data_IF_772384618989
#
_entry.id   IF_772384618989
#
_cell.length_a   1.000
_cell.length_b   1.000
_cell.length_c   1.000
_cell.angle_alpha   90.00
_cell.angle_beta   90.00
_cell.angle_gamma   90.00
#
_symmetry.space_group_name_H-M   'P 1'
#
loop_
_entity.id
_entity.type
_entity.pdbx_description
1 polymer ?
#
# COMPACT_ATOMS: atom_id res chain seq x y z
N UNK A 1 47.70 -16.61 -44.83
CA UNK A 1 47.09 -17.69 -43.22
C UNK A 1 46.96 -19.03 -43.91
N UNK A 2 47.83 -20.25 -43.17
CA UNK A 2 47.63 -21.41 -43.39
C UNK A 2 47.15 -22.12 -42.49
N UNK A 3 45.68 -23.01 -42.91
CA UNK A 3 45.54 -23.93 -41.58
C UNK A 3 45.40 -25.66 -41.98
N UNK A 4 45.77 -26.11 -41.33
CA UNK A 4 45.97 -27.45 -41.59
C UNK A 4 45.08 -28.38 -40.99
N UNK A 5 44.28 -28.81 -41.32
CA UNK A 5 43.46 -29.83 -41.15
C UNK A 5 43.67 -31.03 -40.30
N UNK A 6 43.06 -31.68 -39.55
CA UNK A 6 44.01 -33.06 -39.13
C UNK A 6 42.62 -34.16 -40.03
N UNK A 7 42.72 -35.28 -40.37
CA UNK A 7 41.88 -36.03 -40.74
C UNK A 7 40.86 -36.22 -39.74
N UNK A 8 40.02 -36.03 -40.20
CA UNK A 8 38.21 -36.38 -39.59
C UNK A 8 37.28 -37.69 -39.30
N UNK A 9 38.12 -38.66 -40.47
CA UNK A 9 37.18 -39.56 -40.25
C UNK A 9 35.83 -40.16 -40.66
N UNK A 10 35.74 -38.97 -41.60
CA UNK A 10 34.46 -38.55 -42.02
C UNK A 10 33.20 -37.78 -41.75
N UNK A 11 33.75 -37.51 -39.93
CA UNK A 11 32.88 -36.78 -39.49
C UNK A 11 33.01 -34.82 -39.80
N UNK A 12 32.12 -34.32 -39.90
CA UNK A 12 31.77 -32.68 -39.98
C UNK A 12 32.62 -32.03 -38.99
N UNK A 13 33.49 -31.68 -39.14
CA UNK A 13 34.52 -30.27 -38.15
C UNK A 13 34.10 -29.51 -38.18
N UNK A 14 33.73 -28.49 -37.63
CA UNK A 14 33.89 -26.96 -37.65
C UNK A 14 34.89 -26.13 -37.63
N UNK A 15 35.60 -25.36 -38.44
CA UNK A 15 36.90 -24.72 -38.84
C UNK A 15 36.83 -23.38 -38.64
N UNK A 16 36.93 -22.39 -37.31
CA UNK A 16 36.91 -21.10 -37.08
C UNK A 16 38.14 -20.39 -37.21
N UNK A 17 38.52 -19.55 -38.09
CA UNK A 17 39.91 -18.84 -38.25
C UNK A 17 39.55 -17.52 -38.05
N UNK A 18 40.56 -16.68 -37.35
CA UNK A 18 40.49 -15.38 -37.03
C UNK A 18 41.25 -14.91 -38.71
N UNK A 19 40.62 -13.75 -38.92
CA UNK A 19 41.44 -13.04 -40.44
C UNK A 19 41.83 -11.59 -39.89
N UNK A 20 42.94 -11.78 -39.66
CA UNK A 20 43.77 -10.40 -39.12
C UNK A 20 44.59 -9.04 -40.28
N UNK A 21 43.81 -8.26 -40.25
CA UNK A 21 44.16 -7.47 -41.56
C UNK A 21 45.44 -5.91 -40.74
N UNK A 22 46.65 -6.45 -40.88
CA UNK A 22 47.31 -5.98 -39.54
C UNK A 22 48.01 -4.92 -40.79
N UNK A 23 47.17 -4.54 -41.66
CA UNK A 23 48.03 -3.38 -42.46
C UNK A 23 46.75 -2.09 -42.75
N UNK A 24 47.31 -1.27 -42.09
CA UNK A 24 45.96 -0.04 -42.32
C UNK A 24 46.20 0.75 -43.06
N UNK A 25 47.03 0.73 -44.08
CA UNK A 25 47.00 1.19 -45.31
C UNK A 25 46.63 0.41 -46.52
N UNK A 26 45.75 -0.99 -46.05
CA UNK A 26 45.41 -1.38 -47.34
C UNK A 26 44.06 -1.72 -47.37
N UNK A 27 43.67 -1.45 -48.31
CA UNK A 27 41.99 -1.52 -48.22
C UNK A 27 41.76 -2.61 -49.20
N UNK A 28 41.44 -3.97 -48.81
CA UNK A 28 41.52 -4.34 -49.48
C UNK A 28 39.96 -5.14 -50.48
N UNK A 29 40.10 -4.80 -51.70
CA UNK A 29 38.78 -5.05 -52.42
C UNK A 29 38.59 -5.98 -52.42
N UNK A 30 39.15 -7.09 -52.52
CA UNK A 30 38.96 -8.54 -52.82
C UNK A 30 39.82 -10.20 -51.61
N UNK A 31 39.13 -10.49 -51.27
CA UNK A 31 39.77 -11.73 -50.29
C UNK A 31 39.65 -12.57 -51.35
N UNK A 32 40.39 -13.86 -51.39
CA UNK A 32 40.55 -14.83 -51.75
C UNK A 32 40.55 -15.74 -50.45
N UNK A 33 39.50 -16.90 -50.65
CA UNK A 33 39.70 -18.18 -49.55
C UNK A 33 40.14 -19.28 -50.51
N UNK A 34 40.87 -19.95 -50.24
CA UNK A 34 41.51 -21.26 -51.08
C UNK A 34 41.45 -22.01 -49.93
N UNK A 35 40.58 -23.08 -50.20
CA UNK A 35 40.03 -24.32 -49.69
C UNK A 35 40.71 -25.34 -50.52
N UNK A 36 41.84 -26.71 -49.93
CA UNK A 36 42.56 -27.56 -50.64
C UNK A 36 42.56 -28.96 -49.90
N UNK A 37 42.52 -29.89 -50.10
CA UNK A 37 43.11 -31.01 -49.66
C UNK A 37 44.55 -31.34 -49.31
N UNK A 38 45.15 -30.28 -49.33
CA UNK A 38 46.77 -30.18 -48.44
C UNK A 38 47.26 -28.94 -48.67
N UNK A 39 48.38 -29.52 -48.47
CA UNK A 39 49.76 -27.73 -48.74
C UNK A 39 49.43 -27.30 -49.72
N UNK A 40 49.01 -25.75 -49.87
CA UNK A 40 48.80 -25.21 -50.95
C UNK A 40 49.80 -25.06 -52.02
N UNK A 41 51.47 -24.80 -51.18
CA UNK A 41 52.50 -24.72 -51.55
C UNK A 41 53.54 -26.03 -52.07
N UNK A 42 53.04 -26.87 -51.56
CA UNK A 42 53.78 -28.47 -51.36
C UNK A 42 53.26 -28.78 -51.85
N UNK A 43 52.40 -29.18 -52.93
CA UNK A 43 51.23 -29.99 -53.51
C UNK A 43 52.12 -31.70 -53.90
N UNK A 44 52.86 -31.93 -53.76
CA UNK A 44 53.30 -33.12 -53.68
C UNK A 44 53.48 -34.73 -52.31
N UNK A 45 52.66 -33.65 -51.56
CA UNK A 45 52.64 -34.73 -49.97
C UNK A 45 50.74 -35.06 -50.02
N UNK A 46 49.97 -34.93 -51.01
CA UNK A 46 48.56 -35.31 -51.47
C UNK A 46 48.54 -36.56 -51.43
N UNK A 47 48.01 -37.54 -50.48
CA UNK A 47 47.55 -39.02 -50.72
C UNK A 47 46.36 -38.79 -51.98
N UNK A 48 46.72 -39.70 -52.63
CA UNK A 48 46.00 -40.49 -53.94
C UNK A 48 44.46 -41.00 -52.77
N UNK A 49 43.57 -40.25 -53.14
CA UNK A 49 42.06 -40.49 -53.03
C UNK A 49 41.59 -39.52 -51.88
N UNK A 50 42.44 -38.66 -51.15
CA UNK A 50 41.86 -38.04 -50.19
C UNK A 50 40.48 -36.87 -51.11
N UNK A 51 39.54 -36.90 -49.99
CA UNK A 51 38.55 -36.36 -50.76
C UNK A 51 37.98 -35.25 -49.18
N UNK A 52 38.18 -33.79 -49.66
CA UNK A 52 37.87 -32.85 -48.83
C UNK A 52 36.12 -32.36 -49.01
N UNK A 53 34.91 -32.60 -47.98
CA UNK A 53 33.90 -31.72 -48.20
C UNK A 53 33.60 -30.81 -47.80
N UNK A 54 33.70 -29.87 -47.97
CA UNK A 54 33.35 -27.84 -47.57
C UNK A 54 31.91 -27.61 -47.91
N UNK A 55 31.17 -27.20 -46.18
CA UNK A 55 29.75 -26.85 -46.54
C UNK A 55 29.44 -25.71 -45.58
N UNK A 56 28.70 -24.69 -45.43
CA UNK A 56 28.67 -23.54 -44.59
C UNK A 56 29.91 -22.63 -44.89
N UNK A 57 30.65 -22.25 -45.74
CA UNK A 57 31.70 -20.97 -45.44
C UNK A 57 30.90 -19.88 -45.18
N UNK A 58 31.15 -19.30 -44.19
CA UNK A 58 30.61 -18.06 -43.89
C UNK A 58 31.79 -16.89 -43.22
N UNK A 59 31.48 -15.60 -43.21
CA UNK A 59 32.27 -14.28 -42.68
C UNK A 59 31.54 -13.73 -41.48
N UNK A 60 32.21 -14.03 -40.54
CA UNK A 60 31.47 -13.73 -38.93
C UNK A 60 32.53 -12.57 -38.57
N UNK A 61 31.69 -11.64 -38.27
CA UNK A 61 32.07 -10.08 -37.99
C UNK A 61 32.06 -10.06 -36.34
N UNK A 62 32.88 -10.03 -35.58
CA UNK A 62 32.28 -10.10 -33.83
C UNK A 62 31.98 -8.80 -33.65
N UNK A 63 30.70 -8.36 -33.12
CA UNK A 63 29.79 -7.54 -32.22
C UNK A 63 30.51 -7.46 -30.91
N UNK A 64 30.88 -8.02 -30.17
CA UNK A 64 31.11 -8.77 -28.94
C UNK A 64 32.41 -8.33 -28.16
N UNK A 65 32.35 -8.56 -26.81
CA UNK A 65 33.56 -8.08 -25.96
C UNK A 65 33.90 -9.49 -25.44
N UNK A 66 35.46 -9.49 -25.21
CA UNK A 66 36.09 -10.41 -24.87
C UNK A 66 36.43 -10.17 -23.25
N UNK A 67 36.26 -9.11 -22.61
CA UNK A 67 36.91 -8.66 -21.05
C UNK A 67 35.76 -6.96 -21.22
N UNK A 68 35.43 -6.72 -19.95
CA UNK A 68 34.94 -5.40 -19.45
C UNK A 68 35.27 -5.27 -18.04
N UNK A 69 36.00 -3.75 -18.13
CA UNK A 69 36.42 -3.37 -16.69
C UNK A 69 35.80 -2.28 -16.51
N UNK A 70 35.10 -1.63 -15.36
CA UNK A 70 34.27 -0.52 -14.56
C UNK A 70 34.96 -0.22 -13.35
N UNK A 71 35.47 0.83 -13.55
CA UNK A 71 36.49 1.48 -12.38
C UNK A 71 37.67 0.46 -11.76
N UNK A 72 37.80 -0.32 -12.73
CA UNK A 72 39.20 -1.35 -12.12
C UNK A 72 38.36 -2.66 -11.85
N UNK A 73 37.66 -3.10 -11.65
CA UNK A 73 36.72 -3.73 -11.37
C UNK A 73 36.18 -4.85 -12.74
N UNK A 74 36.31 -6.01 -12.64
CA UNK A 74 35.80 -6.81 -14.01
C UNK A 74 34.29 -7.42 -13.57
N UNK A 75 33.81 -7.52 -15.10
CA UNK A 75 32.59 -7.76 -14.80
C UNK A 75 32.85 -8.80 -15.97
N UNK A 76 32.34 -9.91 -15.11
CA UNK A 76 31.93 -11.69 -15.61
C UNK A 76 31.00 -11.80 -16.74
N UNK A 77 31.74 -11.41 -17.82
CA UNK A 77 30.57 -11.45 -19.21
C UNK A 77 30.55 -12.94 -19.58
N UNK A 78 29.36 -13.30 -19.77
CA UNK A 78 28.84 -14.44 -20.48
C UNK A 78 28.14 -14.82 -21.40
N UNK A 79 28.35 -15.74 -22.61
CA UNK A 79 28.20 -15.81 -23.71
C UNK A 79 26.77 -15.91 -24.30
N UNK A 80 26.27 -14.59 -24.83
CA UNK A 80 25.02 -14.57 -25.45
C UNK A 80 24.11 -13.59 -24.07
N UNK A 81 24.53 -13.35 -23.31
CA UNK A 81 24.25 -12.62 -22.44
C UNK A 81 25.05 -10.72 -22.11
N UNK A 82 23.46 -9.58 -22.39
CA UNK A 82 24.11 -8.88 -22.77
C UNK A 82 23.49 -7.43 -21.67
N UNK A 83 22.63 -7.82 -20.77
CA UNK A 83 22.06 -7.25 -19.73
C UNK A 83 22.32 -7.49 -18.27
N UNK A 84 22.95 -7.00 -17.72
CA UNK A 84 23.94 -7.41 -16.04
C UNK A 84 23.23 -6.49 -14.85
N UNK A 85 22.52 -7.33 -13.82
CA UNK A 85 22.11 -6.67 -12.94
C UNK A 85 23.03 -6.81 -12.06
N UNK A 86 23.65 -5.56 -11.19
CA UNK A 86 24.89 -5.79 -10.59
C UNK A 86 24.43 -5.15 -9.01
N UNK A 87 24.70 -5.75 -8.02
CA UNK A 87 24.07 -5.63 -6.65
C UNK A 87 24.95 -4.64 -6.03
N UNK A 88 26.50 -4.23 -6.61
CA UNK A 88 27.12 -3.25 -5.89
C UNK A 88 26.83 -2.04 -6.51
N UNK A 89 27.32 -1.25 -5.50
CA UNK A 89 26.76 0.45 -5.90
C UNK A 89 27.68 0.58 -7.31
N UNK A 90 26.93 1.42 -7.88
CA UNK A 90 27.63 2.05 -9.13
C UNK A 90 29.19 3.05 -9.07
N UNK A 91 30.53 2.94 -9.48
CA UNK A 91 31.51 3.40 -9.22
C UNK A 91 31.08 4.96 -10.12
N UNK A 92 31.58 6.15 -8.91
CA UNK A 92 31.92 7.08 -9.85
C UNK A 92 32.85 7.06 -10.89
N UNK A 93 32.50 7.09 -12.21
CA UNK A 93 33.40 6.43 -13.46
C UNK A 93 33.20 7.52 -14.32
N UNK A 94 34.27 8.19 -15.31
CA UNK A 94 34.06 7.99 -16.54
C UNK A 94 34.34 7.20 -17.68
N UNK A 95 33.82 8.02 -18.98
CA UNK A 95 34.03 7.16 -19.59
C UNK A 95 35.29 6.21 -20.06
N UNK A 96 36.53 6.84 -19.45
CA UNK A 96 37.82 6.31 -19.92
C UNK A 96 38.13 5.68 -18.71
N UNK A 97 37.20 5.11 -17.91
CA UNK A 97 37.06 4.64 -16.66
C UNK A 97 36.64 3.24 -17.24
N UNK A 98 36.15 3.03 -18.39
CA UNK A 98 35.75 1.72 -18.78
C UNK A 98 36.05 1.23 -19.74
N UNK A 99 37.08 0.28 -19.46
CA UNK A 99 37.90 -0.47 -20.54
C UNK A 99 36.66 -1.64 -20.63
N UNK A 100 36.64 -1.52 -22.19
CA UNK A 100 35.53 -2.60 -23.30
C UNK A 100 36.59 -3.12 -24.17
N UNK A 101 36.82 -4.31 -24.41
CA UNK A 101 38.00 -4.71 -24.90
C UNK A 101 36.74 -5.55 -25.72
N UNK A 102 36.57 -5.39 -26.98
CA UNK A 102 36.41 -6.30 -28.00
C UNK A 102 37.07 -7.14 -28.82
N UNK A 103 35.76 -8.67 -28.98
CA UNK A 103 36.73 -9.51 -29.76
C UNK A 103 37.20 -9.30 -30.87
N UNK A 104 37.03 -8.56 -31.60
CA UNK A 104 37.48 -8.03 -32.99
C UNK A 104 37.71 -6.98 -32.83
N UNK A 105 39.31 -6.31 -33.26
CA UNK A 105 40.02 -5.81 -33.32
C UNK A 105 39.77 -4.27 -34.47
N UNK A 106 38.58 -4.71 -34.79
CA UNK A 106 37.53 -3.71 -36.09
C UNK A 106 36.42 -3.29 -35.61
N UNK A 107 36.31 -3.79 -34.48
CA UNK A 107 34.88 -3.28 -33.82
C UNK A 107 35.14 -2.44 -32.80
N UNK A 108 34.32 -1.56 -33.05
CA UNK A 108 34.28 0.00 -31.72
C UNK A 108 33.40 -0.26 -30.62
N UNK A 109 33.47 0.56 -29.49
CA UNK A 109 33.15 0.28 -28.37
C UNK A 109 32.58 1.87 -27.98
N UNK A 110 31.56 1.98 -28.03
CA UNK A 110 30.76 3.49 -27.37
C UNK A 110 30.09 2.93 -26.00
N UNK A 111 30.88 4.14 -24.81
CA UNK A 111 30.48 4.08 -23.78
C UNK A 111 28.72 5.03 -23.29
N UNK A 112 28.42 4.84 -22.71
CA UNK A 112 27.14 5.88 -22.12
C UNK A 112 27.06 5.65 -20.71
N UNK A 113 27.05 7.08 -19.96
CA UNK A 113 26.93 6.42 -18.50
C UNK A 113 26.06 7.05 -18.16
N UNK A 114 25.10 6.96 -17.22
CA UNK A 114 23.65 7.40 -17.01
C UNK A 114 23.42 7.31 -15.41
N UNK A 115 24.42 8.43 -15.17
CA UNK A 115 24.52 7.93 -13.21
C UNK A 115 23.00 8.89 -12.87
N UNK A 116 21.62 9.37 -13.52
CA UNK A 116 20.36 9.16 -12.70
C UNK A 116 19.96 8.18 -12.97
N UNK A 117 19.92 6.94 -13.64
CA UNK A 117 19.15 5.93 -14.10
C UNK A 117 20.33 4.56 -13.42
N UNK A 118 21.51 4.86 -12.86
CA UNK A 118 22.74 4.57 -12.61
C UNK A 118 22.95 2.60 -13.67
N UNK A 119 22.94 3.22 -15.00
CA UNK A 119 23.30 2.41 -15.80
C UNK A 119 24.64 2.74 -16.59
N UNK A 120 25.37 2.13 -17.09
CA UNK A 120 26.43 1.88 -18.12
C UNK A 120 25.81 1.42 -18.99
N UNK A 121 26.06 1.91 -20.39
CA UNK A 121 25.70 1.14 -22.40
C UNK A 121 26.82 0.93 -22.57
N UNK A 122 27.71 -0.16 -23.36
CA UNK A 122 28.11 -0.09 -24.26
C UNK A 122 27.80 -0.76 -25.39
N UNK A 123 27.65 0.17 -26.61
CA UNK A 123 27.30 -0.47 -27.77
C UNK A 123 28.69 -0.98 -28.77
N UNK A 124 28.87 -2.00 -28.92
CA UNK A 124 29.59 -2.85 -29.99
C UNK A 124 29.26 -2.53 -31.01
N UNK A 125 30.35 -2.39 -32.00
CA UNK A 125 29.55 -1.96 -33.60
C UNK A 125 30.25 -2.90 -34.19
N UNK A 126 30.01 -3.90 -35.17
CA UNK A 126 31.39 -3.94 -36.09
C UNK A 126 31.52 -3.54 -37.43
N UNK A 127 32.13 -4.04 -38.34
CA UNK A 127 32.25 -3.30 -39.46
C UNK A 127 31.25 -3.30 -41.16
N UNK A 128 29.91 -3.64 -40.22
CA UNK A 128 28.86 -3.72 -40.92
C UNK A 128 28.76 -5.26 -41.84
N UNK A 129 29.30 -5.88 -41.40
CA UNK A 129 28.79 -7.78 -41.42
C UNK A 129 28.27 -8.49 -40.26
N UNK A 130 27.88 -9.61 -40.71
CA UNK A 130 26.97 -9.82 -39.27
C UNK A 130 28.13 -10.95 -38.22
N UNK A 131 27.62 -10.79 -37.02
CA UNK A 131 28.15 -11.69 -36.01
C UNK A 131 27.48 -12.79 -36.54
N UNK A 132 27.78 -14.04 -35.34
CA UNK A 132 27.20 -15.64 -35.21
C UNK A 132 25.33 -15.54 -35.45
N UNK A 133 25.13 -14.99 -34.65
CA UNK A 133 23.33 -14.25 -34.67
C UNK A 133 23.37 -13.26 -35.74
N UNK A 134 23.49 -12.89 -36.69
CA UNK A 134 23.06 -12.35 -37.64
C UNK A 134 23.16 -10.89 -37.07
N UNK A 135 23.37 -10.51 -35.90
CA UNK A 135 23.34 -8.92 -35.65
C UNK A 135 24.83 -7.83 -36.13
N UNK A 136 24.58 -6.72 -36.18
CA UNK A 136 25.56 -5.73 -36.89
C UNK A 136 25.95 -5.33 -35.68
N UNK A 137 25.42 -5.24 -34.65
CA UNK A 137 25.78 -4.59 -33.12
C UNK A 137 25.49 -5.55 -31.59
N UNK A 138 26.02 -5.09 -30.21
CA UNK A 138 25.44 -5.73 -29.48
C UNK A 138 25.51 -4.60 -28.43
N UNK A 139 24.46 -4.07 -28.01
CA UNK A 139 24.72 -3.64 -26.46
C UNK A 139 24.71 -3.94 -25.34
N UNK A 140 25.59 -3.99 -24.51
CA UNK A 140 25.97 -4.08 -23.05
C UNK A 140 25.28 -3.41 -22.24
N UNK A 141 24.67 -3.79 -21.37
CA UNK A 141 23.68 -3.06 -20.32
C UNK A 141 24.22 -3.36 -18.63
N UNK A 142 24.96 -2.47 -18.32
CA UNK A 142 25.10 -3.04 -16.73
C UNK A 142 23.91 -1.88 -16.02
N UNK A 143 23.42 -1.89 -14.78
CA UNK A 143 22.04 -1.83 -14.31
C UNK A 143 22.82 -1.86 -12.75
N UNK A 144 23.37 -0.70 -12.33
CA UNK A 144 23.36 -0.63 -11.05
C UNK A 144 21.87 -0.70 -9.91
N UNK A 145 22.49 -0.84 -8.69
CA UNK A 145 21.10 -0.57 -7.83
C UNK A 145 20.42 0.76 -7.80
N UNK A 146 18.98 1.06 -7.71
CA UNK A 146 19.07 2.53 -7.42
C UNK A 146 17.85 2.65 -6.40
N UNK A 147 18.86 3.58 -5.49
CA UNK A 147 18.26 3.92 -4.12
C UNK A 147 17.30 4.92 -4.61
N UNK A 148 16.12 5.45 -3.91
CA UNK A 148 15.01 5.84 -3.61
C UNK A 148 14.44 6.35 -1.94
N UNK A 149 14.06 7.78 -2.02
CA UNK A 149 13.82 8.29 -0.86
C UNK A 149 12.44 8.31 -0.69
N UNK A 150 11.13 7.37 -0.56
CA UNK A 150 9.88 8.55 -0.28
C UNK A 150 9.68 9.41 0.96
N UNK A 151 9.06 10.38 1.04
CA UNK A 151 8.78 11.37 1.78
C UNK A 151 7.22 10.63 2.02
N UNK A 152 6.92 10.57 3.15
CA UNK A 152 5.48 10.51 3.39
C UNK A 152 5.00 10.43 5.23
N UNK A 153 3.94 9.75 5.44
CA UNK A 153 3.77 9.54 6.93
C UNK A 153 3.52 8.40 7.47
N UNK A 154 4.24 8.29 8.58
CA UNK A 154 4.62 7.20 9.54
C UNK A 154 3.55 6.74 10.80
N UNK A 155 2.58 5.62 10.68
CA UNK A 155 1.44 5.67 11.28
C UNK A 155 1.80 4.43 12.58
N UNK A 156 1.79 4.52 13.84
CA UNK A 156 2.21 3.05 14.29
C UNK A 156 0.91 2.73 15.72
N UNK A 157 0.42 1.82 15.04
CA UNK A 157 -0.85 0.86 16.21
C UNK A 157 -0.41 0.05 16.84
N UNK A 158 -0.83 0.03 17.66
CA UNK A 158 -0.83 -1.02 18.78
C UNK A 158 -2.49 -1.10 19.68
N UNK A 159 -2.56 -2.77 19.76
CA UNK A 159 -3.72 -3.00 20.24
C UNK A 159 -4.76 -1.92 19.54
N UNK A 160 -6.04 -1.19 19.78
CA UNK A 160 -6.83 -0.39 19.49
C UNK A 160 -5.99 1.55 19.42
N UNK A 161 -5.16 1.32 20.07
CA UNK A 161 -4.56 3.27 19.80
C UNK A 161 -3.53 3.55 19.09
N UNK A 162 -3.16 4.58 18.65
CA UNK A 162 -2.05 4.98 17.44
C UNK A 162 -0.90 5.21 18.51
N UNK A 163 0.46 4.77 18.83
CA UNK A 163 1.84 5.18 19.45
C UNK A 163 2.13 6.55 18.76
N UNK A 164 2.17 6.25 17.47
CA UNK A 164 2.36 7.28 16.49
C UNK A 164 1.04 7.52 15.25
N UNK A 165 1.20 9.03 14.82
CA UNK A 165 0.16 9.14 13.98
C UNK A 165 0.61 10.19 12.60
N UNK A 166 0.46 9.62 11.84
CA UNK A 166 0.74 10.96 10.62
C UNK A 166 2.41 11.38 10.75
N UNK A 167 3.53 11.01 11.77
CA UNK A 167 4.54 11.75 11.63
C UNK A 167 4.83 11.38 9.85
N UNK A 168 5.56 12.77 9.59
CA UNK A 168 6.02 13.09 8.51
C UNK A 168 7.68 12.12 8.68
N UNK A 169 7.75 11.03 7.83
CA UNK A 169 9.19 10.30 7.79
C UNK A 169 9.49 9.83 6.28
N UNK A 170 10.21 8.86 6.45
CA UNK A 170 11.02 8.60 4.94
C UNK A 170 11.40 6.71 5.28
N UNK A 171 10.75 6.65 3.68
CA UNK A 171 11.59 5.01 3.75
C UNK A 171 12.22 5.30 2.30
N UNK A 172 13.10 4.11 2.60
CA UNK A 172 13.93 3.97 1.27
C UNK A 172 13.92 2.68 0.59
N UNK A 173 13.83 2.70 -0.27
CA UNK A 173 14.44 1.03 -1.34
C UNK A 173 15.28 1.28 -2.44
N UNK A 174 16.06 0.34 -2.45
CA UNK A 174 17.35 0.29 -3.01
C UNK A 174 16.59 -1.32 -3.98
N UNK A 175 16.21 -0.72 -5.51
CA UNK A 175 16.15 -1.77 -6.51
C UNK A 175 16.80 -1.69 -7.10
N UNK A 176 17.32 -3.42 -7.29
CA UNK A 176 17.94 -4.53 -7.97
C UNK A 176 18.20 -4.37 -9.82
N UNK A 177 16.74 -4.34 -9.84
CA UNK A 177 16.40 -4.15 -11.28
C UNK A 177 16.08 -5.88 -11.63
N UNK A 178 16.60 -6.67 -10.64
CA UNK A 178 16.24 -7.77 -10.96
C UNK A 178 15.13 -8.92 -10.24
N UNK A 179 14.08 -7.93 -10.00
CA UNK A 179 12.75 -8.41 -9.52
C UNK A 179 12.74 -8.36 -7.52
N UNK A 180 13.98 -7.60 -7.29
CA UNK A 180 14.53 -7.89 -5.65
C UNK A 180 14.90 -6.42 -5.33
N UNK A 181 14.98 -5.94 -4.00
CA UNK A 181 15.26 -5.03 -3.18
C UNK A 181 14.92 -4.81 -2.09
N UNK A 182 16.04 -4.16 -1.78
CA UNK A 182 16.20 -3.93 -0.02
C UNK A 182 15.63 -2.78 0.36
N UNK A 183 14.22 -2.87 1.29
CA UNK A 183 13.48 -1.55 2.37
C UNK A 183 14.26 -1.49 3.40
N UNK A 184 14.67 -0.15 3.42
CA UNK A 184 14.67 0.75 4.53
C UNK A 184 13.55 1.58 5.50
N UNK A 185 13.41 1.11 6.65
CA UNK A 185 12.56 2.70 7.54
C UNK A 185 13.80 2.65 8.45
N UNK A 186 14.12 3.98 8.48
CA UNK A 186 15.24 4.41 9.49
C UNK A 186 15.07 5.35 10.72
N UNK A 187 15.22 4.82 11.57
CA UNK A 187 15.12 5.97 13.19
C UNK A 187 13.59 5.73 13.11
N UNK A 188 12.78 4.51 13.38
CA UNK A 188 11.53 3.68 14.10
C UNK A 188 11.89 4.38 15.70
N UNK A 189 10.92 5.53 16.24
CA UNK A 189 10.56 5.31 16.98
C UNK A 189 8.98 5.35 17.69
N UNK A 190 8.92 4.40 18.48
CA UNK A 190 7.57 4.37 19.24
C UNK A 190 7.77 4.93 20.79
N UNK A 191 7.06 4.12 22.01
CA UNK A 191 7.39 4.62 23.06
C UNK A 191 9.22 4.48 23.39
N UNK A 192 9.88 4.05 22.49
CA UNK A 192 11.37 4.07 22.17
C UNK A 192 11.83 3.64 21.29
N UNK A 193 13.24 4.52 20.91
CA UNK A 193 13.71 4.20 20.11
C UNK A 193 13.95 2.23 19.96
N UNK A 194 13.49 1.87 18.81
CA UNK A 194 13.43 0.64 18.21
C UNK A 194 14.74 0.92 17.08
N UNK A 195 15.20 1.65 16.35
CA UNK A 195 16.21 1.68 15.34
C UNK A 195 15.69 1.29 13.96
N UNK A 196 16.77 0.85 13.11
CA UNK A 196 16.24 1.29 11.91
C UNK A 196 15.38 -0.34 11.05
N UNK A 197 14.59 -0.34 10.55
CA UNK A 197 13.76 -1.93 10.37
C UNK A 197 14.12 -1.90 8.98
N UNK A 198 15.41 -2.67 8.78
CA UNK A 198 15.86 -2.96 7.12
C UNK A 198 15.51 -4.27 6.73
N UNK A 199 14.90 -4.62 5.60
CA UNK A 199 15.14 -6.22 4.87
C UNK A 199 15.38 -6.38 3.65
N UNK A 200 16.10 -6.61 3.48
CA UNK A 200 17.43 -7.24 2.46
C UNK A 200 16.10 -8.62 1.25
N UNK A 201 16.73 -8.17 0.33
CA UNK A 201 16.44 -9.16 -0.69
C UNK A 201 14.59 -9.77 -0.73
N UNK A 202 14.44 -8.30 -0.66
CA UNK A 202 12.59 -8.14 -0.95
C UNK A 202 11.71 -8.72 -2.36
N UNK A 203 11.11 -9.66 -2.36
CA UNK A 203 10.51 -9.57 -3.75
C UNK A 203 9.48 -8.00 -4.29
N UNK A 204 10.03 -7.66 -5.31
CA UNK A 204 9.22 -6.82 -6.36
C UNK A 204 8.59 -7.34 -7.91
N UNK A 205 7.31 -7.42 -7.80
CA UNK A 205 6.64 -7.78 -9.38
C UNK A 205 5.89 -6.15 -9.52
N UNK A 206 6.27 -6.13 -10.79
CA UNK A 206 5.19 -4.93 -11.65
C UNK A 206 4.48 -4.97 -12.05
N UNK A 207 3.72 -4.63 -12.02
CA UNK A 207 2.18 -5.01 -13.23
C UNK A 207 2.65 -3.91 -14.79
N UNK A 208 1.30 -4.40 -15.84
CA UNK A 208 1.59 -3.16 -16.71
C UNK A 208 1.07 -1.89 -16.97
N UNK A 209 0.38 -1.48 -15.41
CA UNK A 209 0.16 -0.10 -15.12
C UNK A 209 1.30 0.25 -14.43
N UNK A 210 2.16 0.06 -14.48
CA UNK A 210 3.47 0.23 -13.54
C UNK A 210 3.44 0.34 -12.06
N UNK A 211 2.37 -0.08 -11.56
CA UNK A 211 2.52 -0.59 -10.24
C UNK A 211 3.35 -1.29 -9.60
N UNK A 212 4.18 -1.39 -8.70
CA UNK A 212 5.07 -2.17 -8.26
C UNK A 212 4.05 -2.77 -6.68
N UNK A 213 4.51 -4.20 -6.39
CA UNK A 213 4.12 -4.49 -5.37
C UNK A 213 5.31 -5.35 -4.93
N UNK A 214 5.65 -5.06 -3.57
CA UNK A 214 6.70 -5.36 -2.87
C UNK A 214 6.08 -6.47 -1.56
N UNK A 215 7.36 -7.73 -1.45
CA UNK A 215 6.85 -8.55 -0.20
C UNK A 215 8.05 -8.50 0.59
N UNK A 216 8.22 -8.44 1.89
CA UNK A 216 9.43 -9.54 2.38
C UNK A 216 9.03 -9.69 3.67
N UNK A 217 9.93 -10.84 4.18
CA UNK A 217 9.92 -11.60 5.80
C UNK A 217 11.39 -11.59 6.10
N UNK A 218 11.50 -11.05 7.49
CA UNK A 218 12.87 -11.19 7.93
C UNK A 218 12.19 -11.61 9.60
N UNK A 219 12.82 -13.24 10.35
CA UNK A 219 12.13 -13.94 11.22
C UNK A 219 13.13 -13.57 11.95
N UNK A 220 13.24 -13.30 13.43
CA UNK A 220 13.82 -13.06 14.47
C UNK A 220 15.19 -12.24 14.38
N UNK A 221 14.57 -11.29 14.10
CA UNK A 221 15.49 -9.62 13.60
C UNK A 221 15.36 -9.53 14.64
N UNK A 222 16.87 -8.60 14.88
CA UNK A 222 17.29 -7.89 16.13
C UNK A 222 17.21 -6.36 16.40
N UNK A 223 16.26 -5.36 17.13
CA UNK A 223 16.04 -4.26 17.24
C UNK A 223 16.81 -3.44 18.69
N UNK A 224 16.76 -2.41 18.89
CA UNK A 224 17.19 -2.01 20.42
C UNK A 224 18.44 -2.50 20.30
N UNK A 225 19.72 -2.82 19.33
CA UNK A 225 20.43 -3.47 19.44
C UNK A 225 20.94 -4.75 20.09
N UNK A 226 19.92 -5.28 19.88
CA UNK A 226 19.79 -6.60 20.12
C UNK A 226 18.61 -7.30 21.70
N UNK A 227 18.07 -5.61 22.27
CA UNK A 227 17.21 -5.60 23.69
C UNK A 227 16.49 -6.61 22.98
N UNK A 228 16.00 -6.39 21.71
CA UNK A 228 14.09 -6.76 21.16
C UNK A 228 14.54 -7.76 20.10
N UNK A 229 13.52 -8.75 20.14
CA UNK A 229 13.71 -10.08 19.13
C UNK A 229 12.41 -9.79 18.04
N UNK A 230 12.14 -9.56 16.94
CA UNK A 230 10.79 -9.35 16.21
C UNK A 230 11.28 -9.88 14.85
N UNK A 231 9.56 -10.71 14.96
CA UNK A 231 9.32 -11.31 13.11
C UNK A 231 8.61 -9.92 12.38
N UNK A 232 9.54 -9.29 11.61
CA UNK A 232 8.99 -7.99 10.40
C UNK A 232 8.48 -9.12 9.72
N UNK A 233 7.67 -8.33 9.00
CA UNK A 233 6.68 -8.80 7.49
C UNK A 233 6.22 -7.81 6.85
N UNK A 234 6.95 -7.39 5.73
CA UNK A 234 6.75 -5.82 4.81
C UNK A 234 5.88 -6.59 3.39
N UNK A 235 5.16 -5.70 3.23
CA UNK A 235 4.27 -5.57 2.04
C UNK A 235 3.76 -4.43 1.51
N UNK A 236 3.72 -4.06 0.47
CA UNK A 236 3.33 -2.79 -0.17
C UNK A 236 3.05 -2.90 -1.56
N UNK A 237 3.03 -1.12 -1.65
CA UNK A 237 2.49 -1.03 -2.88
C UNK A 237 2.97 0.36 -3.21
N UNK A 238 3.60 0.63 -4.38
CA UNK A 238 4.04 2.10 -5.37
C UNK A 238 3.55 1.62 -6.67
N UNK A 239 2.89 2.81 -6.91
CA UNK A 239 2.33 3.81 -8.22
C UNK A 239 3.09 3.80 -9.28
N UNK A 240 3.42 4.03 -10.53
CA UNK A 240 3.94 4.88 -11.69
C UNK A 240 4.10 6.16 -10.99
N UNK A 241 3.53 7.05 -10.27
CA UNK A 241 3.50 8.51 -9.88
C UNK A 241 4.23 8.29 -8.37
N UNK A 242 5.18 7.12 -7.54
CA UNK A 242 5.08 7.26 -6.49
C UNK A 242 4.61 7.49 -5.48
N UNK A 243 3.27 7.17 -5.75
CA UNK A 243 2.83 7.14 -4.36
C UNK A 243 2.62 5.60 -3.60
N UNK A 244 2.90 5.83 -1.88
CA UNK A 244 3.56 4.41 -1.36
C UNK A 244 2.42 4.29 -0.69
N UNK A 245 1.85 2.85 -0.34
CA UNK A 245 1.20 2.45 1.23
C UNK A 245 2.53 0.95 1.01
N UNK A 246 2.59 1.17 2.37
CA UNK A 246 3.48 0.41 3.06
C UNK A 246 3.03 -0.17 4.24
N UNK A 247 2.44 -1.54 4.03
CA UNK A 247 2.43 -2.03 5.77
C UNK A 247 3.85 -2.73 6.04
N UNK A 248 4.15 -2.37 7.63
CA UNK A 248 5.87 -2.99 8.61
C UNK A 248 4.85 -3.62 9.55
N UNK A 249 4.39 -4.98 9.55
CA UNK A 249 4.16 -5.76 10.73
C UNK A 249 5.04 -6.22 11.96
N UNK A 250 5.46 -5.77 12.89
CA UNK A 250 6.21 -6.55 13.33
C UNK A 250 5.67 -6.69 14.57
N UNK A 251 6.04 -8.22 14.94
CA UNK A 251 5.54 -9.27 15.69
C UNK A 251 6.91 -9.74 16.89
N UNK A 252 6.65 -8.66 17.98
CA UNK A 252 7.56 -8.34 19.26
C UNK A 252 7.61 -9.98 19.53
N UNK A 253 8.42 -10.67 19.71
CA UNK A 253 8.58 -11.90 20.26
C UNK A 253 8.82 -11.79 22.49
N UNK A 254 8.24 -11.54 22.86
CA UNK A 254 8.00 -10.75 24.17
C UNK A 254 7.96 -12.57 25.37
N UNK A 255 8.82 -13.54 25.40
CA UNK A 255 9.07 -14.72 25.68
C UNK A 255 8.14 -15.55 25.16
N UNK A 256 7.03 -16.20 25.64
CA UNK A 256 5.79 -16.92 25.35
C UNK A 256 4.95 -15.98 24.48
N UNK A 257 4.94 -14.42 24.49
CA UNK A 257 4.25 -13.87 24.36
C UNK A 257 4.34 -13.44 22.99
N UNK A 258 3.73 -12.99 22.26
CA UNK A 258 3.41 -12.55 20.84
C UNK A 258 3.01 -10.97 20.45
N UNK A 259 3.78 -9.54 20.44
CA UNK A 259 2.84 -8.36 20.85
C UNK A 259 3.20 -8.14 19.25
N UNK A 260 2.10 -7.43 18.90
CA UNK A 260 1.91 -7.23 17.12
C UNK A 260 1.66 -5.81 17.30
N UNK A 261 2.51 -5.01 16.72
CA UNK A 261 2.73 -3.81 16.36
C UNK A 261 2.52 -3.71 14.37
N UNK A 262 1.78 -2.77 14.43
CA UNK A 262 1.28 -2.66 12.87
C UNK A 262 2.03 -0.57 12.66
N UNK A 263 2.99 -0.92 11.60
CA UNK A 263 3.00 0.36 11.14
C UNK A 263 2.86 0.20 9.75
N UNK A 264 2.10 1.66 9.11
CA UNK A 264 1.76 2.15 7.95
C UNK A 264 2.53 3.20 7.71
N UNK A 265 3.24 2.96 6.55
CA UNK A 265 3.76 4.07 5.86
C UNK A 265 2.90 4.78 4.49
N UNK A 266 2.86 5.86 4.31
CA UNK A 266 1.49 6.47 3.19
C UNK A 266 2.40 7.75 2.79
N UNK A 267 1.84 7.79 1.50
CA UNK A 267 2.19 9.08 1.12
C UNK A 267 1.49 10.37 1.33
N UNK A 268 0.21 10.42 1.67
CA UNK A 268 -0.45 11.34 2.72
C UNK A 268 -1.09 10.77 3.63
N UNK A 269 -1.87 11.67 4.51
CA UNK A 269 -1.90 11.39 5.79
C UNK A 269 -3.32 10.42 6.09
N UNK A 270 -3.07 9.48 6.98
CA UNK A 270 -4.05 8.26 6.79
C UNK A 270 -4.72 8.83 7.72
N UNK A 271 -6.40 8.57 7.48
CA UNK A 271 -7.32 8.48 8.05
C UNK A 271 -8.16 7.20 7.80
N UNK A 272 -8.75 6.65 8.74
CA UNK A 272 -9.96 5.69 9.25
C UNK A 272 -10.96 6.51 8.80
N UNK A 273 -11.40 5.65 8.06
CA UNK A 273 -13.07 6.27 7.04
C UNK A 273 -13.87 5.08 7.52
N UNK A 274 -15.12 5.68 8.28
CA UNK A 274 -16.29 4.75 8.76
C UNK A 274 -17.69 5.35 8.29
N UNK A 275 -18.36 4.54 7.03
CA UNK A 275 -19.44 5.28 6.82
C UNK A 275 -20.89 4.33 7.79
N UNK A 276 -21.69 5.75 7.86
CA UNK A 276 -22.56 5.59 8.85
C UNK A 276 -23.54 6.90 8.94
N UNK A 277 -24.47 7.29 9.02
CA UNK A 277 -25.31 8.18 9.40
C UNK A 277 -25.19 9.34 10.55
N UNK A 278 -25.07 10.24 10.16
CA UNK A 278 -25.31 11.57 11.58
C UNK A 278 -26.31 11.74 11.25
N UNK A 279 -27.06 12.29 13.08
CA UNK A 279 -28.39 12.93 13.01
C UNK A 279 -28.14 14.26 14.31
N UNK A 280 -28.74 14.90 14.20
CA UNK A 280 -29.06 16.38 15.28
C UNK A 280 -29.93 16.25 16.10
N UNK A 281 -29.98 16.46 17.42
CA UNK A 281 -30.73 16.85 18.00
C UNK A 281 -30.42 18.26 18.86
N UNK A 282 -31.66 18.99 19.29
CA UNK A 282 -31.28 19.96 20.30
C UNK A 282 -32.62 19.72 21.07
N UNK A 283 -31.56 20.21 22.57
CA UNK A 283 -32.54 20.24 23.91
C UNK A 283 -33.69 20.97 23.99
N UNK A 284 -34.72 20.45 24.12
CA UNK A 284 -36.07 21.05 24.42
C UNK A 284 -36.67 21.22 26.18
N UNK A 285 -36.17 22.72 26.36
CA UNK A 285 -35.88 23.38 27.58
C UNK A 285 -37.56 23.19 27.73
N UNK A 286 -38.57 22.91 27.35
CA UNK A 286 -39.73 22.58 27.57
C UNK A 286 -40.05 21.65 28.19
N UNK A 287 -39.09 20.60 28.11
CA UNK A 287 -39.54 19.17 28.66
C UNK A 287 -38.49 18.53 29.86
N UNK A 288 -38.78 18.34 30.85
CA UNK A 288 -37.40 17.23 32.01
C UNK A 288 -36.91 16.38 30.80
N UNK A 289 -35.43 17.05 30.37
CA UNK A 289 -34.65 15.84 29.56
C UNK A 289 -35.51 15.57 27.96
N UNK A 290 -35.92 16.57 27.60
CA UNK A 290 -36.44 16.26 26.09
C UNK A 290 -35.52 17.09 25.38
N UNK A 291 -35.29 16.19 24.04
CA UNK A 291 -34.78 16.36 22.74
C UNK A 291 -35.53 17.04 21.93
N UNK A 292 -35.05 17.66 20.73
CA UNK A 292 -35.99 17.60 19.53
C UNK A 292 -35.13 17.23 18.05
N UNK A 293 -36.02 16.56 17.76
CA UNK A 293 -34.71 16.46 16.36
C UNK A 293 -34.96 17.40 15.32
N UNK A 294 -33.77 17.50 14.81
CA UNK A 294 -33.20 18.37 13.84
C UNK A 294 -33.15 18.05 12.41
N UNK A 295 -32.26 16.84 12.51
CA UNK A 295 -31.93 16.05 11.91
C UNK A 295 -31.42 14.55 11.88
N UNK A 296 -31.89 13.70 11.00
CA UNK A 296 -31.48 12.00 11.36
C UNK A 296 -31.67 11.08 10.44
N UNK A 297 -30.63 10.42 10.29
CA UNK A 297 -30.54 8.90 9.46
C UNK A 297 -29.69 10.13 7.99
N UNK A 298 -28.80 10.90 8.03
CA UNK A 298 -28.35 11.75 7.51
C UNK A 298 -27.19 10.46 6.71
N UNK A 299 -26.90 10.28 5.50
CA UNK A 299 -25.50 9.79 4.64
C UNK A 299 -24.28 10.35 5.04
N UNK A 300 -23.60 9.83 5.81
CA UNK A 300 -22.18 10.41 6.35
C UNK A 300 -21.00 9.39 6.02
N UNK A 301 -19.57 9.78 6.42
CA UNK A 301 -18.44 9.22 7.19
C UNK A 301 -18.06 10.07 8.30
N UNK A 302 -17.72 8.95 9.10
CA UNK A 302 -16.53 9.71 10.18
C UNK A 302 -15.19 9.14 9.20
N UNK A 303 -14.25 10.38 9.39
CA UNK A 303 -13.15 10.03 9.46
C UNK A 303 -12.21 10.56 10.55
N UNK A 304 -11.55 9.48 11.20
CA UNK A 304 -10.50 9.30 11.97
C UNK A 304 -9.05 9.82 11.57
N UNK A 305 -8.41 10.67 12.06
CA UNK A 305 -7.07 10.80 11.95
C UNK A 305 -6.42 11.06 13.17
N UNK A 306 -5.28 9.84 13.35
CA UNK A 306 -4.77 9.92 14.21
C UNK A 306 -3.42 11.20 13.80
N UNK A 307 -2.96 11.81 14.97
CA UNK A 307 -1.83 12.69 15.18
C UNK A 307 -0.96 12.64 16.12
N UNK A 308 0.50 12.24 16.16
CA UNK A 308 1.43 12.31 17.13
C UNK A 308 1.12 13.49 18.35
N UNK A 309 1.37 13.28 19.16
CA UNK A 309 1.12 14.34 20.46
C UNK A 309 2.68 14.51 21.19
N UNK A 310 3.55 13.74 20.50
CA UNK A 310 5.20 14.38 21.03
C UNK A 310 5.07 13.66 22.28
N UNK A 311 4.15 12.80 23.03
CA UNK A 311 4.47 12.15 24.18
C UNK A 311 4.44 10.49 24.34
N UNK A 312 4.77 10.33 22.83
CA UNK A 312 4.21 8.60 22.55
C UNK A 312 3.33 8.04 22.52
N UNK A 313 1.99 9.28 22.35
CA UNK A 313 0.90 8.85 21.97
C UNK A 313 0.22 9.33 20.57
N UNK A 314 -0.91 9.67 20.50
CA UNK A 314 -1.80 9.86 19.17
C UNK A 314 -2.87 10.88 19.98
N UNK A 315 -3.31 11.69 19.75
CA UNK A 315 -4.35 12.94 19.30
C UNK A 315 -5.08 12.23 18.13
N UNK A 316 -6.67 12.81 18.38
CA UNK A 316 -7.67 12.13 17.12
C UNK A 316 -7.89 13.71 16.66
N UNK A 317 -7.89 14.02 15.50
CA UNK A 317 -9.00 14.61 14.88
C UNK A 317 -10.28 13.35 14.25
N UNK A 318 -11.72 14.20 14.49
CA UNK A 318 -11.98 13.55 14.53
C UNK A 318 -13.67 13.97 13.14
N UNK A 319 -13.89 13.85 12.20
CA UNK A 319 -14.33 14.86 11.16
C UNK A 319 -15.72 13.68 10.58
N UNK A 320 -17.20 14.54 10.94
CA UNK A 320 -18.40 13.80 10.02
C UNK A 320 -18.58 14.90 9.35
N UNK A 321 -18.10 13.83 7.94
CA UNK A 321 -18.23 14.40 6.86
C UNK A 321 -19.88 15.27 5.95
N UNK A 322 -19.35 16.16 5.26
CA UNK A 322 -20.68 16.68 4.87
C UNK A 322 -22.23 16.90 5.47
N UNK A 323 -21.71 17.44 6.72
CA UNK A 323 -23.10 17.65 7.97
C UNK A 323 -23.80 18.91 7.53
N UNK A 324 -24.75 19.05 6.88
CA UNK A 324 -26.11 20.22 6.93
C UNK A 324 -26.64 19.91 8.19
N UNK A 325 -26.39 21.44 8.65
CA UNK A 325 -27.07 22.18 9.53
C UNK A 325 -27.46 23.39 9.10
N UNK A 326 -28.32 23.74 9.05
CA UNK A 326 -28.87 24.88 8.47
C UNK A 326 -28.89 25.94 9.38
N UNK A 327 -28.72 27.26 8.48
CA UNK A 327 -27.80 28.06 9.36
C UNK A 327 -26.61 28.51 10.24
N UNK A 328 -25.88 26.78 10.54
CA UNK A 328 -24.89 26.28 11.29
C UNK A 328 -23.84 26.05 10.48
N UNK A 329 -24.01 24.85 9.71
CA UNK A 329 -22.62 24.40 9.34
C UNK A 329 -22.98 23.71 7.60
N UNK A 330 -22.73 23.78 6.74
CA UNK A 330 -22.83 22.96 5.58
C UNK A 330 -21.28 22.81 5.37
N UNK A 331 -20.98 20.94 5.77
CA UNK A 331 -19.52 20.98 5.47
C UNK A 331 -19.16 19.71 6.24
N UNK A 332 -18.16 19.74 6.73
CA UNK A 332 -17.44 18.93 7.67
C UNK A 332 -17.28 19.44 8.93
N UNK A 333 -17.59 18.47 10.06
CA UNK A 333 -18.00 18.71 11.01
C UNK A 333 -16.53 18.59 12.37
N UNK A 334 -15.86 19.11 12.04
CA UNK A 334 -13.86 18.80 12.60
C UNK A 334 -14.32 18.98 14.35
N UNK A 335 -13.67 18.03 14.99
CA UNK A 335 -13.32 17.83 16.28
C UNK A 335 -11.85 17.46 16.60
N UNK A 336 -11.04 18.69 16.97
CA UNK A 336 -9.57 18.19 17.29
C UNK A 336 -9.55 17.71 18.23
N UNK A 337 -8.34 17.14 18.78
CA UNK A 337 -7.47 17.33 20.17
C UNK A 337 -7.99 15.90 21.18
N UNK A 338 -9.12 15.19 20.19
CA UNK A 338 -9.58 14.00 21.05
C UNK A 338 -8.56 12.94 21.41
N UNK A 339 -8.29 12.49 22.60
CA UNK A 339 -7.41 10.72 23.21
C UNK A 339 -8.63 9.92 22.67
N UNK A 340 -8.10 8.86 22.68
CA UNK A 340 -8.62 7.40 23.23
C UNK A 340 -8.10 7.07 24.44
N UNK A 341 -9.27 6.29 25.13
CA UNK A 341 -9.81 5.62 26.14
C UNK A 341 -10.62 4.18 26.16
N UNK A 342 -10.68 3.83 27.17
CA UNK A 342 -11.63 2.94 27.24
C UNK A 342 -12.67 2.74 28.14
N UNK A 343 -13.83 2.55 27.41
CA UNK A 343 -15.26 2.12 28.72
C UNK A 343 -14.65 1.03 29.80
N UNK A 344 -16.00 1.33 30.65
CA UNK A 344 -16.00 -0.27 31.80
C UNK A 344 -16.10 -1.51 30.68
N UNK A 345 -16.46 -1.79 29.81
CA UNK A 345 -16.88 -2.65 28.89
C UNK A 345 -15.15 -3.00 28.08
N UNK A 346 -14.03 -2.24 28.59
CA UNK A 346 -12.87 -2.25 27.26
C UNK A 346 -13.10 -1.63 25.80
N UNK A 347 -14.46 -0.75 25.49
CA UNK A 347 -14.90 -0.85 24.48
C UNK A 347 -13.52 0.92 24.24
N UNK A 348 -13.14 1.14 22.71
CA UNK A 348 -12.66 2.56 22.54
C UNK A 348 -13.62 3.46 22.33
N UNK A 349 -13.31 4.72 23.53
CA UNK A 349 -13.67 5.67 23.47
C UNK A 349 -12.86 6.63 22.94
N UNK A 350 -13.07 8.14 22.24
CA UNK A 350 -12.65 9.57 22.11
C UNK A 350 -13.23 10.55 23.38
N UNK A 351 -12.28 10.98 23.87
CA UNK A 351 -12.38 11.58 24.51
C UNK A 351 -11.92 13.19 24.15
N UNK A 352 -12.93 14.53 24.53
CA UNK A 352 -12.27 15.97 24.56
C UNK A 352 -13.31 16.97 25.33
N UNK A 353 -12.96 17.57 25.86
CA UNK A 353 -13.38 18.89 26.69
C UNK A 353 -13.50 20.22 25.92
N UNK A 354 -14.81 20.69 25.53
CA UNK A 354 -14.92 21.77 25.16
C UNK A 354 -14.07 22.62 23.77
N UNK A 355 -13.54 21.19 23.05
CA UNK A 355 -12.95 21.91 21.71
C UNK A 355 -13.69 22.44 21.10
N UNK A 356 -13.20 23.59 20.52
CA UNK A 356 -14.09 24.90 19.48
C UNK A 356 -14.27 24.04 18.03
N UNK A 357 -15.28 24.63 17.97
CA UNK A 357 -15.58 24.72 16.31
C UNK A 357 -16.19 25.72 15.72
N UNK A 358 -15.99 25.90 14.89
CA UNK A 358 -16.13 27.02 14.19
C UNK A 358 -16.99 26.81 13.15
N UNK A 359 -18.51 27.89 13.05
CA UNK A 359 -19.64 27.50 12.32
C UNK A 359 -19.74 28.92 11.45
N UNK A 360 -20.50 28.44 10.75
CA UNK A 360 -20.99 29.68 9.16
C UNK A 360 -21.20 31.05 10.37
N UNK A 361 -20.67 32.12 9.94
CA UNK A 361 -21.08 33.16 10.15
C UNK A 361 -20.02 33.60 11.42
N UNK A 362 -18.98 33.10 11.55
CA UNK A 362 -18.28 33.32 12.62
C UNK A 362 -18.28 32.64 13.99
N UNK A 363 -19.34 31.92 14.13
CA UNK A 363 -19.97 31.12 15.55
C UNK A 363 -18.99 30.30 15.44
N UNK A 364 -18.40 30.39 16.90
CA UNK A 364 -18.03 29.10 17.56
C UNK A 364 -18.81 27.86 18.81
N UNK A 365 -18.48 27.03 18.40
CA UNK A 365 -19.66 26.30 19.23
C UNK A 365 -18.23 26.01 20.19
N UNK A 366 -18.59 25.37 21.63
CA UNK A 366 -17.71 24.60 22.64
C UNK A 366 -18.54 22.51 22.23
N UNK A 367 -17.54 22.05 22.23
CA UNK A 367 -17.99 20.30 21.90
C UNK A 367 -17.09 19.73 22.81
N UNK A 368 -18.01 18.64 23.52
CA UNK A 368 -17.39 17.35 24.44
C UNK A 368 -17.58 16.18 23.78
N UNK A 369 -16.75 15.53 23.96
CA UNK A 369 -16.83 14.24 23.07
C UNK A 369 -16.20 13.08 24.32
N UNK A 370 -17.47 12.05 24.30
CA UNK A 370 -17.15 11.02 25.73
C UNK A 370 -17.85 9.81 25.01
N UNK A 371 -17.49 9.15 24.30
CA UNK A 371 -18.16 8.02 23.06
C UNK A 371 -17.40 7.47 21.97
N UNK A 372 -17.23 6.63 21.51
CA UNK A 372 -16.68 5.63 20.66
C UNK A 372 -17.67 4.40 20.21
N UNK A 373 -16.92 3.09 19.87
CA UNK A 373 -17.17 1.69 19.48
C UNK A 373 -17.50 0.76 19.87
N UNK A 374 -18.20 0.06 19.60
CA UNK A 374 -18.15 -1.58 20.02
C UNK A 374 -17.02 -2.36 19.29
N UNK A 375 -15.74 -2.70 19.83
CA UNK A 375 -15.46 -4.16 18.93
C UNK A 375 -15.42 -5.19 18.90
N UNK A 376 -16.81 -5.92 20.04
CA UNK A 376 -17.01 -6.46 20.22
C UNK A 376 -18.10 -7.59 18.82
N UNK A 377 -18.59 -6.17 18.07
CA UNK A 377 -18.60 -6.00 16.53
C UNK A 377 -18.45 -6.55 15.58
N UNK A 378 -18.71 -7.37 14.23
CA UNK A 378 -17.81 -7.18 12.75
C UNK A 378 -18.81 -6.84 11.99
N UNK A 379 -18.84 -5.80 11.21
CA UNK A 379 -17.97 -4.67 11.60
C UNK A 379 -17.75 -3.61 12.93
N UNK A 380 -17.01 -3.11 13.46
CA UNK A 380 -17.44 -2.34 14.75
C UNK A 380 -18.52 -1.42 14.60
N UNK A 381 -19.26 -1.45 15.52
CA UNK A 381 -20.53 -0.39 15.77
C UNK A 381 -20.11 0.92 16.32
N UNK A 382 -20.24 2.00 15.97
CA UNK A 382 -19.75 3.23 16.46
C UNK A 382 -21.40 3.55 16.90
N UNK A 383 -21.28 4.49 17.83
CA UNK A 383 -22.26 5.67 18.38
C UNK A 383 -22.03 6.66 19.32
N UNK A 384 -21.09 7.74 17.96
CA UNK A 384 -20.80 9.06 18.59
C UNK A 384 -21.81 10.28 18.98
N UNK A 385 -21.36 10.60 20.31
CA UNK A 385 -22.34 11.60 20.45
C UNK A 385 -21.17 13.35 20.37
N UNK A 386 -21.21 13.92 19.97
CA UNK A 386 -20.51 15.28 20.21
C UNK A 386 -21.79 16.36 20.66
N UNK A 387 -21.44 16.51 22.16
CA UNK A 387 -21.87 17.09 23.12
C UNK A 387 -21.76 18.51 22.40
N UNK A 388 -23.13 19.48 21.83
CA UNK A 388 -22.22 20.97 21.07
C UNK A 388 -23.15 21.82 22.15
N UNK A 389 -22.28 22.74 22.61
CA UNK A 389 -23.16 23.76 23.19
C UNK A 389 -22.90 25.67 21.92
N UNK A 390 -23.91 25.91 21.60
CA UNK A 390 -23.86 27.45 20.54
C UNK A 390 -24.97 28.01 21.18
N UNK A 391 -24.05 28.86 21.93
CA UNK A 391 -24.68 30.97 22.10
C UNK A 391 -26.04 29.94 23.71
N UNK A 392 -25.25 29.45 24.14
CA UNK A 392 -25.54 28.60 25.41
C UNK A 392 -26.92 27.84 25.09
N UNK A 393 -27.30 26.86 24.02
CA UNK A 393 -28.40 25.95 23.66
C UNK A 393 -27.42 24.25 23.93
N UNK A 394 -27.79 23.75 23.87
CA UNK A 394 -26.92 22.81 24.24
C UNK A 394 -28.22 21.80 22.82
N UNK A 395 -26.68 20.82 22.26
CA UNK A 395 -26.76 19.97 20.90
C UNK A 395 -26.24 19.20 20.85
N UNK A 396 -26.66 17.57 20.46
CA UNK A 396 -25.97 16.69 19.92
C UNK A 396 -25.71 16.44 18.49
N UNK A 397 -25.02 16.76 17.47
CA UNK A 397 -24.39 15.97 17.02
C UNK A 397 -24.22 14.32 16.84
N UNK A 398 -24.50 13.86 16.22
CA UNK A 398 -24.68 12.35 16.85
C UNK A 398 -23.97 11.73 15.36
N UNK A 399 -22.93 10.24 15.48
CA UNK A 399 -22.73 9.44 14.43
C UNK A 399 -22.34 8.16 14.74
N UNK A 400 -23.67 7.67 13.77
CA UNK A 400 -23.74 6.25 14.10
C UNK A 400 -23.71 5.00 12.91
N UNK A 401 -22.85 4.00 12.79
CA UNK A 401 -22.94 2.92 12.16
C UNK A 401 -24.60 2.25 11.21
N UNK A 402 -25.12 2.25 12.44
CA UNK A 402 -26.95 1.49 12.61
C UNK A 402 -27.67 3.07 11.87
N UNK A 403 -28.30 2.94 11.12
CA UNK A 403 -29.38 4.23 10.90
C UNK A 403 -30.09 3.96 12.30
N UNK A 404 -30.45 5.13 12.83
CA UNK A 404 -31.31 5.51 14.66
C UNK A 404 -32.14 4.95 13.42
N UNK A 405 -33.33 3.53 14.50
CA UNK A 405 -34.53 3.42 13.90
C UNK A 405 -35.25 4.79 14.36
N UNK A 406 -35.79 5.59 13.48
CA UNK A 406 -37.41 6.76 14.17
C UNK A 406 -38.18 6.09 14.53
N UNK A 407 -38.16 4.49 15.20
CA UNK A 407 -38.84 3.88 16.24
C UNK A 407 -38.63 5.07 17.36
N UNK A 408 -38.89 5.89 17.75
CA UNK A 408 -39.01 6.03 19.25
C UNK A 408 -38.90 4.88 20.14
N UNK A 409 -37.81 4.46 20.26
CA UNK A 409 -37.29 3.59 21.22
C UNK A 409 -37.54 4.31 22.67
N UNK A 410 -38.11 4.20 23.85
CA UNK A 410 -38.64 4.22 24.96
C UNK A 410 -39.18 5.87 25.14
N UNK A 411 -39.97 5.73 24.66
CA UNK A 411 -41.14 6.92 25.19
C UNK A 411 -41.71 6.38 26.32
N UNK A 412 -41.21 6.78 27.57
CA UNK A 412 -41.77 6.37 29.07
C UNK A 412 -43.47 7.03 29.02
N UNK A 413 -44.30 6.60 28.44
CA UNK A 413 -45.58 6.86 28.72
C UNK A 413 -46.21 6.87 30.27
N UNK A 414 -45.61 7.54 30.87
CA UNK A 414 -46.21 7.40 32.66
C UNK A 414 -45.55 5.73 33.13
N UNK A 415 -44.17 5.99 32.74
CA UNK A 415 -43.72 4.89 32.84
C UNK A 415 -43.60 3.54 32.62
N UNK A 416 -44.36 3.71 31.30
CA UNK A 416 -45.32 2.58 30.55
C UNK A 416 -43.62 2.48 29.04
N UNK A 417 -42.92 1.80 28.73
CA UNK A 417 -42.46 1.09 27.77
C UNK A 417 -42.90 0.34 26.71
N UNK A 418 -43.00 0.86 25.51
CA UNK A 418 -43.48 0.12 24.14
C UNK A 418 -42.35 -0.01 23.13
N UNK A 419 -42.36 -1.39 22.81
CA UNK A 419 -41.47 -1.94 22.01
C UNK A 419 -42.19 -2.50 20.46
N UNK A 420 -41.72 -2.40 20.03
CA UNK A 420 -41.81 -3.46 18.23
C UNK A 420 -40.93 -4.86 19.06
N UNK A 421 -42.06 -6.17 18.34
CA UNK A 421 -40.77 -7.39 18.09
C UNK A 421 -41.41 -7.79 17.05
N UNK A 422 -40.84 -9.31 16.70
CA UNK A 422 -41.39 -10.25 15.67
C UNK A 422 -42.77 -10.73 15.75
N UNK A 423 -43.95 -10.00 14.99
CA UNK A 423 -45.28 -10.18 15.31
C UNK A 423 -46.34 -10.01 16.03
N UNK A 424 -45.38 -8.81 17.28
CA UNK A 424 -46.10 -8.37 18.17
C UNK A 424 -45.24 -6.90 18.73
N UNK A 425 -46.42 -5.93 19.66
CA UNK A 425 -45.97 -5.29 20.17
C UNK A 425 -46.05 -5.88 21.71
N UNK A 426 -44.96 -5.17 22.10
CA UNK A 426 -44.25 -5.46 23.57
C UNK A 426 -45.13 -4.27 24.42
N UNK A 427 -45.78 -3.88 25.72
CA UNK A 427 -45.81 -2.78 26.52
C UNK A 427 -45.32 -3.55 27.85
N UNK A 428 -44.11 -2.69 28.59
CA UNK A 428 -43.88 -2.65 30.18
C UNK A 428 -44.37 -1.69 30.63
N UNK A 429 -44.85 -2.00 32.34
CA UNK A 429 -44.84 -1.00 32.86
C UNK A 429 -46.15 0.27 33.21
N UNK A 430 -47.29 -0.33 32.44
CA UNK A 430 -48.59 0.51 32.08
C UNK A 430 -49.82 -0.64 32.66
N UNK A 431 -50.88 0.11 33.21
CA UNK A 431 -51.50 -0.05 33.68
C UNK A 431 -52.52 0.52 33.07
N UNK A 432 -53.72 0.04 32.25
CA UNK A 432 -54.85 0.39 31.65
C UNK A 432 -55.11 -0.23 30.16
N UNK A 433 -56.02 0.75 29.34
CA UNK A 433 -56.13 0.50 28.02
C UNK A 433 -55.26 0.75 26.86
N UNK A 434 -54.84 -0.28 26.00
CA UNK A 434 -53.37 0.23 24.99
C UNK A 434 -54.11 -0.32 23.36
N UNK A 435 -54.38 0.75 22.49
CA UNK A 435 -54.94 0.85 21.30
C UNK A 435 -53.99 0.63 20.51
N UNK A 436 -53.69 -0.11 19.37
CA UNK A 436 -52.86 0.06 18.43
C UNK A 436 -53.79 0.30 17.18
N UNK A 437 -52.90 1.54 16.34
CA UNK A 437 -53.50 1.47 15.16
C UNK A 437 -52.63 1.57 13.85
N UNK A 438 -52.81 1.20 12.86
CA UNK A 438 -52.56 1.42 12.09
C UNK A 438 -52.38 3.05 11.01
N UNK A 439 -51.03 3.09 10.55
CA UNK A 439 -50.79 4.58 9.94
C UNK A 439 -51.85 5.51 9.52
N UNK A 440 -52.59 4.59 8.72
CA UNK A 440 -54.51 5.03 8.21
C UNK A 440 -55.02 5.70 8.92
N UNK A 441 -54.80 5.20 10.75
CA UNK A 441 -55.61 5.83 11.71
C UNK A 441 -56.64 4.47 12.20
N UNK A 442 -56.98 3.30 11.30
CA UNK A 442 -57.78 2.01 12.01
C UNK A 442 -57.18 1.34 13.35
N UNK A 443 -57.95 0.61 13.73
CA UNK A 443 -57.73 0.67 14.92
C UNK A 443 -57.13 -1.39 14.30
N UNK A 444 -56.00 -1.60 14.97
CA UNK A 444 -55.35 -3.02 14.80
C UNK A 444 -55.70 -3.91 16.21
N UNK A 445 -55.95 -3.63 16.94
CA UNK A 445 -55.66 -4.34 18.14
C UNK A 445 -56.37 -3.70 18.93
N UNK A 446 -56.45 -3.84 20.65
CA UNK A 446 -56.84 -3.54 21.56
C UNK A 446 -56.29 -4.37 22.63
N UNK A 447 -55.70 -4.00 24.11
CA UNK A 447 -55.47 -4.68 25.06
C UNK A 447 -55.51 -4.04 26.40
N UNK A 448 -56.14 -4.90 27.07
CA UNK A 448 -56.29 -4.49 28.65
C UNK A 448 -54.76 -4.75 28.94
N UNK A 449 -54.27 -3.80 29.76
CA UNK A 449 -52.74 -4.02 30.31
C UNK A 449 -52.68 -3.99 31.66
N UNK A 450 -52.11 -5.03 32.48
CA UNK A 450 -51.95 -4.33 34.14
C UNK A 450 -50.14 -4.93 34.31
N UNK A 451 -49.54 -3.83 34.02
CA UNK A 451 -47.75 -4.31 34.24
C UNK A 451 -47.70 -4.14 33.09
N UNK A 452 -47.54 -5.65 32.13
CA UNK A 452 -47.23 -5.74 30.85
C UNK A 452 -48.17 -6.56 29.93
N UNK A 453 -48.14 -6.52 28.73
CA UNK A 453 -48.39 -7.21 27.96
C UNK A 453 -47.84 -7.40 26.47
N UNK A 454 -47.89 -8.48 25.64
CA UNK A 454 -47.88 -8.74 24.45
C UNK A 454 -48.64 -8.88 23.18
N UNK A 455 -49.05 -7.70 22.28
CA UNK A 455 -50.09 -7.49 21.57
C UNK A 455 -49.78 -7.54 20.22
N UNK A 456 -50.19 -9.07 19.80
CA UNK A 456 -49.82 -9.72 18.36
C UNK A 456 -50.73 -8.94 17.56
N UNK A 457 -49.83 -8.24 16.26
CA UNK A 457 -50.41 -7.52 15.20
C UNK A 457 -49.17 -8.25 13.73
N UNK A 458 -49.41 -8.20 12.72
CA UNK A 458 -48.72 -8.17 11.30
C UNK A 458 -47.29 -7.45 11.32
N UNK A 459 -46.74 -7.64 10.87
CA UNK A 459 -45.52 -6.77 10.60
C UNK A 459 -46.09 -5.63 10.00
N UNK A 460 -45.46 -4.76 10.45
CA UNK A 460 -46.12 -3.32 10.03
C UNK A 460 -45.91 -2.20 10.67
N UNK A 461 -45.86 -0.73 10.44
CA UNK A 461 -46.03 0.31 10.96
C UNK A 461 -47.31 0.57 11.51
N UNK A 462 -47.16 1.04 13.16
CA UNK A 462 -48.16 1.20 14.25
C UNK A 462 -48.50 2.32 14.47
N UNK A 463 -49.15 3.05 15.27
CA UNK A 463 -49.69 3.94 16.55
C UNK A 463 -49.90 3.40 17.38
N UNK A 464 -49.34 3.04 18.29
CA UNK A 464 -49.38 2.44 19.65
C UNK A 464 -50.17 3.92 20.74
N UNK A 465 -51.32 3.92 21.27
CA UNK A 465 -51.89 4.77 22.31
C UNK A 465 -52.12 4.20 23.23
N UNK A 466 -51.66 4.36 24.73
CA UNK A 466 -51.39 4.08 25.65
C UNK A 466 -52.06 5.12 26.54
N UNK A 467 -52.71 5.40 27.30
CA UNK A 467 -53.49 6.81 27.86
C UNK A 467 -53.55 7.60 27.20
N UNK A 468 -52.88 8.71 26.86
CA UNK A 468 -53.00 10.32 26.58
C UNK A 468 -51.87 10.06 25.91
N UNK A 469 -50.97 9.30 25.39
CA UNK A 469 -49.35 9.36 24.44
C UNK A 469 -49.82 7.83 23.51
N UNK A 470 -49.55 8.45 22.78
CA UNK A 470 -49.37 7.71 21.52
C UNK A 470 -47.99 7.34 20.98
N UNK A 471 -47.18 6.37 20.81
CA UNK A 471 -46.11 5.94 20.02
C UNK A 471 -46.17 5.05 19.14
N UNK A 472 -45.30 5.50 18.18
CA UNK A 472 -45.38 4.82 16.80
C UNK A 472 -43.92 3.64 16.72
N UNK A 473 -44.28 2.86 16.07
CA UNK A 473 -44.14 1.14 16.40
C UNK A 473 -43.79 0.40 15.05
N UNK A 474 -42.50 -0.12 14.74
CA UNK A 474 -42.66 -0.77 13.79
C UNK A 474 -42.64 -2.74 14.30
N UNK A 475 -43.28 -3.12 13.93
CA UNK A 475 -43.34 -4.84 14.11
C UNK A 475 -42.67 -5.39 12.82
N UNK A 476 -41.94 -5.87 13.26
CA UNK A 476 -40.96 -6.96 12.29
C UNK A 476 -41.81 -8.28 11.51
#
# INVERSE_FOLDING_TARGET
>A
MDYDFKTTNGDWVEVTKDIDYSNPNLTPTMMNVIICSGDYWNRGNLKEGTTLFVDDVDFVYYSTLTSLTVGGEAIALQEGVYNYNLKTEMPSVSKEDVDAVCKSKFADADVTIDNVNKQIKIVVTNQGGKDTDGATSHTYTLQYPVETTYHGYLNVKMGYGYLAGNDAHDIIITDYNDGTCDFLLPDLTVLMPLGDIEIKNMNVTSDASGLKTYSGVENNKKLMNGAITANVRVNGTIDAKGTVNMDVDVDWLNGEDVIPIKVKFTSSELSEAVDGYYFIVKEDKSKTYGWATIKENQPTQLLVYPKSNGEGGADYRLTVKNLVWDGMLNGDFVVEGATIDEDENSNPIYFVENAPVSFIGGKTASVSVNSGYDMTKDPYEYDMKFNTIVDGTNYIVGFTTNQVSSSVNDVEANGAAVRGAEGSIVVEGFAGRVNVYTVDGRLAASAQVDGEATITVAAGLYVVRAGEKAVKVVVK
#
